data_IF_676104756671
#
_entry.id   IF_676104756671
#
_cell.length_a   1.000
_cell.length_b   1.000
_cell.length_c   1.000
_cell.angle_alpha   90.00
_cell.angle_beta   90.00
_cell.angle_gamma   90.00
#
_symmetry.space_group_name_H-M   'P 1'
#
loop_
_entity.id
_entity.type
_entity.pdbx_description
1 polymer ?
#
# COMPACT_ATOMS: atom_id res chain seq x y z
N UNK A 1 -8.13 6.38 -12.33
CA UNK A 1 -7.77 5.42 -11.13
C UNK A 1 -6.95 6.06 -10.06
N UNK A 2 -7.66 5.58 -8.33
CA UNK A 2 -7.03 5.94 -7.48
C UNK A 2 -7.12 4.31 -6.98
N UNK A 3 -6.06 4.19 -6.54
CA UNK A 3 -5.93 2.90 -6.06
C UNK A 3 -4.89 2.54 -4.68
N UNK A 4 -5.33 1.76 -3.79
CA UNK A 4 -5.18 0.89 -2.86
C UNK A 4 -3.85 0.07 -2.92
N UNK A 5 -2.62 0.28 -2.06
CA UNK A 5 -1.64 -0.44 -1.80
C UNK A 5 -1.63 -2.01 -3.02
N UNK A 6 -1.57 -2.85 -2.92
CA UNK A 6 -1.35 -3.83 -3.73
C UNK A 6 -2.01 -3.43 -5.40
N UNK A 7 -3.48 -2.88 -5.40
CA UNK A 7 -4.04 -2.25 -6.24
C UNK A 7 -3.30 -1.41 -7.29
N UNK A 8 -2.75 -0.48 -6.65
CA UNK A 8 -1.44 0.48 -7.59
C UNK A 8 -1.09 -0.58 -8.31
N UNK A 9 -0.20 -1.36 -7.99
CA UNK A 9 0.61 -2.45 -8.88
C UNK A 9 -0.06 -3.10 -9.97
N UNK A 10 -1.12 -3.88 -9.75
CA UNK A 10 -2.20 -4.11 -10.35
C UNK A 10 -2.65 -3.06 -11.57
N UNK A 11 -3.33 -2.30 -11.05
CA UNK A 11 -3.61 -0.79 -11.89
C UNK A 11 -2.33 -0.73 -13.15
N UNK A 12 -0.96 -0.45 -12.51
CA UNK A 12 -0.12 -0.01 -13.15
C UNK A 12 0.08 -1.16 -14.23
N UNK A 13 0.15 -2.77 -14.26
CA UNK A 13 0.03 -3.42 -15.37
C UNK A 13 -0.72 -3.68 -15.80
N UNK A 14 -2.51 -3.50 -15.84
CA UNK A 14 -3.54 -3.27 -16.88
C UNK A 14 -3.19 -2.12 -17.68
N UNK A 15 -2.42 -0.30 -17.13
CA UNK A 15 -2.21 0.27 -17.70
C UNK A 15 -1.38 -0.28 -19.15
N UNK A 16 -0.04 -0.57 -18.27
CA UNK A 16 0.78 -0.58 -19.48
C UNK A 16 0.77 -2.23 -20.16
N UNK A 17 0.57 -3.23 -20.22
CA UNK A 17 0.09 -4.82 -20.29
C UNK A 17 -0.96 -4.87 -21.14
N UNK A 18 -2.38 -4.17 -20.29
CA UNK A 18 -3.12 -5.05 -20.54
C UNK A 18 -3.91 -3.83 -21.88
N UNK A 19 -3.63 -2.72 -22.37
CA UNK A 19 -3.86 -1.97 -23.26
C UNK A 19 -4.74 -0.79 -22.75
N UNK A 20 -4.88 -0.48 -21.19
CA UNK A 20 -5.73 0.39 -20.42
C UNK A 20 -5.12 1.92 -20.70
N UNK A 21 -3.74 1.90 -21.35
CA UNK A 21 -3.54 3.38 -21.17
C UNK A 21 -4.07 4.75 -21.86
N UNK A 22 -5.01 4.14 -23.45
CA UNK A 22 -6.24 5.18 -24.06
C UNK A 22 -6.97 5.64 -23.07
N UNK A 23 -7.59 4.79 -21.91
CA UNK A 23 -8.72 5.18 -20.96
C UNK A 23 -8.34 5.41 -19.55
N UNK A 24 -7.19 5.24 -19.58
CA UNK A 24 -6.77 6.40 -17.97
C UNK A 24 -5.93 7.62 -18.06
N UNK A 25 -6.36 8.60 -17.68
CA UNK A 25 -5.52 10.08 -17.70
C UNK A 25 -4.86 9.63 -16.46
N UNK A 26 -5.41 9.51 -15.48
CA UNK A 26 -4.27 9.34 -14.14
C UNK A 26 -4.55 8.17 -13.39
N UNK A 27 -2.92 7.64 -12.64
CA UNK A 27 -2.92 6.63 -11.37
C UNK A 27 -2.85 7.67 -10.43
N UNK A 28 -3.30 7.53 -9.42
CA UNK A 28 -3.03 8.14 -8.01
C UNK A 28 -2.94 6.47 -7.11
N UNK A 29 -1.77 6.04 -6.92
CA UNK A 29 -1.02 5.18 -6.21
C UNK A 29 -1.32 5.66 -4.46
N UNK A 30 -2.06 4.58 -3.75
CA UNK A 30 -1.73 4.84 -2.29
C UNK A 30 -1.41 4.03 -1.50
N UNK A 31 -0.47 4.49 -1.20
CA UNK A 31 0.33 3.28 0.63
C UNK A 31 0.79 2.08 -1.17
N UNK A 32 1.03 1.65 -2.02
CA UNK A 32 1.50 1.10 -2.88
C UNK A 32 2.98 0.31 -2.61
N UNK A 33 3.19 -0.44 -2.22
CA UNK A 33 4.54 -0.44 -2.44
C UNK A 33 5.41 -1.00 -4.08
N UNK A 34 5.50 0.12 -4.49
CA UNK A 34 5.97 -0.28 -5.72
C UNK A 34 7.40 -0.64 -5.64
N UNK A 35 8.22 -0.65 -5.05
CA UNK A 35 9.39 -1.35 -4.50
C UNK A 35 9.12 -2.83 -3.68
N UNK A 36 7.76 -3.08 -3.51
CA UNK A 36 8.20 -4.44 -2.88
C UNK A 36 8.18 -4.09 -1.27
N UNK A 37 8.52 -5.94 -0.36
CA UNK A 37 8.61 -5.76 0.66
C UNK A 37 9.65 -6.54 1.42
N UNK A 38 11.23 -6.12 1.66
CA UNK A 38 11.94 -7.01 2.55
C UNK A 38 11.91 -8.04 3.47
N UNK A 39 11.14 -7.25 3.88
CA UNK A 39 10.29 -8.59 5.52
C UNK A 39 9.25 -9.17 4.69
N UNK A 40 8.98 -8.89 3.16
CA UNK A 40 8.17 -9.92 2.40
C UNK A 40 8.68 -11.39 2.40
N UNK A 41 9.92 -11.02 1.59
CA UNK A 41 11.04 -11.83 1.46
C UNK A 41 11.64 -13.32 2.67
N UNK A 42 11.65 -12.14 3.70
CA UNK A 42 12.02 -12.46 4.74
C UNK A 42 11.14 -13.57 5.73
N UNK A 43 9.96 -13.22 5.70
CA UNK A 43 8.57 -13.59 5.76
C UNK A 43 8.50 -15.05 5.15
N UNK A 44 8.78 -15.36 4.37
CA UNK A 44 8.54 -16.23 3.23
C UNK A 44 9.81 -17.33 2.94
N UNK A 45 10.81 -16.54 3.29
CA UNK A 45 12.13 -17.50 3.42
C UNK A 45 12.78 -17.87 4.91
N UNK A 46 12.93 -16.83 5.44
CA UNK A 46 13.24 -17.72 7.29
C UNK A 46 12.53 -17.66 8.13
N UNK A 47 11.09 -17.44 7.81
CA UNK A 47 9.86 -17.63 8.71
C UNK A 47 9.74 -19.32 8.90
N UNK A 48 9.92 -20.17 10.05
CA UNK A 48 9.33 -21.39 9.66
C UNK A 48 7.68 -21.80 9.22
N UNK A 49 7.82 -22.55 8.22
CA UNK A 49 6.36 -22.91 7.67
C UNK A 49 5.04 -22.48 8.79
N UNK A 50 4.99 -23.14 9.56
CA UNK A 50 3.93 -23.32 10.85
C UNK A 50 3.61 -22.17 11.45
N UNK A 51 4.96 -21.27 11.62
CA UNK A 51 4.65 -20.04 12.26
C UNK A 51 4.26 -19.02 10.85
N UNK A 52 4.97 -18.57 10.16
CA UNK A 52 4.19 -18.27 8.58
C UNK A 52 2.73 -18.51 8.41
N UNK A 53 1.84 -20.16 8.43
CA UNK A 53 1.06 -20.07 8.09
C UNK A 53 -0.15 -19.23 9.24
N UNK A 54 0.29 -19.46 10.63
CA UNK A 54 -0.37 -18.92 11.35
C UNK A 54 -0.25 -17.29 11.19
N UNK A 55 0.68 -16.50 10.85
CA UNK A 55 -0.04 -15.21 10.06
C UNK A 55 -0.52 -15.24 9.22
N UNK A 56 -0.52 -16.14 8.40
CA UNK A 56 -1.59 -16.38 6.83
C UNK A 56 -2.78 -16.33 7.50
N UNK A 57 -3.14 -17.15 8.46
CA UNK A 57 -4.38 -17.52 8.30
C UNK A 57 -4.66 -16.28 9.49
N UNK A 58 -4.41 -15.80 10.35
CA UNK A 58 -4.95 -14.14 10.81
C UNK A 58 -4.89 -13.34 10.28
N UNK A 59 -4.79 -13.01 8.69
CA UNK A 59 -4.22 -12.22 8.04
C UNK A 59 -5.51 -12.23 6.92
N UNK A 60 -6.23 -13.96 6.99
CA UNK A 60 -7.07 -14.51 5.93
C UNK A 60 -8.37 -14.10 6.41
N UNK A 61 -7.94 -14.49 7.97
CA UNK A 61 -9.73 -14.18 8.87
C UNK A 61 -9.92 -12.56 8.86
N UNK A 62 -8.92 -11.52 8.57
CA UNK A 62 -9.36 -10.54 8.42
C UNK A 62 -10.30 -9.93 7.67
N UNK A 63 -9.36 -10.89 6.34
CA UNK A 63 -9.41 -10.11 4.97
C UNK A 63 -10.94 -10.82 4.53
N UNK A 64 -11.69 -11.81 4.96
CA UNK A 64 -12.74 -12.61 5.17
C UNK A 64 -14.13 -11.82 5.16
N UNK A 65 -13.41 -11.18 6.82
CA UNK A 65 -14.68 -10.19 7.82
C UNK A 65 -14.94 -9.04 7.24
N UNK A 66 -13.69 -8.80 5.78
CA UNK A 66 -13.98 -7.69 5.55
C UNK A 66 -14.07 -7.53 3.54
N UNK A 67 -14.65 -8.79 3.16
CA UNK A 67 -15.52 -9.62 2.32
C UNK A 67 -14.62 -10.51 1.13
N UNK A 68 -13.87 -10.51 1.65
CA UNK A 68 -12.56 -11.60 0.28
C UNK A 68 -13.11 -13.12 0.84
N UNK A 69 -13.61 -13.41 0.11
CA UNK A 69 -14.62 -15.27 -0.16
C UNK A 69 -13.51 -16.02 -0.09
N UNK A 70 -12.07 -15.41 -0.65
CA UNK A 70 -11.08 -16.67 -1.09
C UNK A 70 -9.78 -15.88 -0.93
N UNK A 71 -9.34 -14.73 0.53
CA UNK A 71 -8.31 -14.35 0.73
C UNK A 71 -7.13 -16.01 0.47
N UNK A 72 -6.27 -15.13 0.17
CA UNK A 72 -4.66 -15.77 0.46
C UNK A 72 -3.50 -15.37 0.34
N UNK A 73 -3.66 -14.48 1.87
CA UNK A 73 -2.33 -14.30 2.05
C UNK A 73 -0.94 -14.07 1.73
N UNK A 74 -0.29 -15.43 2.15
CA UNK A 74 0.56 -15.66 1.54
C UNK A 74 1.03 -15.24 -0.32
N UNK A 75 0.12 -16.18 -1.28
CA UNK A 75 0.02 -15.47 -2.76
C UNK A 75 0.57 -14.13 -2.98
N UNK A 76 -0.50 -13.49 -1.68
CA UNK A 76 -0.69 -12.26 -2.16
C UNK A 76 0.80 -11.35 -1.36
N UNK A 77 1.74 -11.72 -0.86
CA UNK A 77 2.94 -11.17 -0.20
C UNK A 77 3.92 -12.15 -0.59
N UNK A 78 4.09 -12.86 -2.01
CA UNK A 78 4.85 -13.61 -2.70
C UNK A 78 4.58 -12.57 -4.05
N UNK A 79 4.00 -11.87 -4.18
CA UNK A 79 3.93 -10.60 -5.39
C UNK A 79 4.69 -9.37 -5.03
N UNK A 80 4.39 -9.25 -3.37
CA UNK A 80 4.73 -7.83 -2.80
C UNK A 80 6.32 -8.05 -2.71
N UNK A 81 7.10 -9.43 -2.76
CA UNK A 81 8.47 -9.17 -2.14
C UNK A 81 9.35 -8.00 -3.20
N UNK A 82 10.26 -7.49 -2.64
CA UNK A 82 10.83 -6.77 -3.37
C UNK A 82 11.71 -7.37 -4.42
N UNK A 83 11.69 -8.39 -4.64
CA UNK A 83 12.49 -9.21 -5.79
C UNK A 83 11.47 -9.35 -6.92
N UNK A 84 10.20 -9.45 -6.53
CA UNK A 84 9.19 -9.53 -7.37
C UNK A 84 8.76 -7.87 -8.55
N UNK A 85 8.68 -7.28 -6.90
CA UNK A 85 8.36 -5.69 -7.27
C UNK A 85 9.17 -5.61 -9.06
N UNK A 86 11.12 -5.92 -8.51
CA UNK A 86 12.14 -5.38 -8.98
C UNK A 86 11.30 -5.95 -10.78
N UNK A 87 11.29 -7.24 -11.00
CA UNK A 87 10.94 -8.02 -12.14
C UNK A 87 9.81 -7.33 -12.61
N UNK A 88 8.59 -7.20 -11.51
CA UNK A 88 7.36 -6.36 -12.37
C UNK A 88 7.98 -5.41 -13.25
N UNK A 89 8.30 -3.99 -12.15
CA UNK A 89 8.70 -2.62 -12.73
C UNK A 89 9.87 -2.43 -13.82
N UNK A 90 10.68 -3.74 -14.13
CA UNK A 90 10.88 -3.98 -15.14
C UNK A 90 10.35 -4.41 -16.55
N UNK A 91 9.37 -4.75 -16.64
CA UNK A 91 8.42 -4.82 -17.69
C UNK A 91 7.13 -4.02 -17.27
N UNK A 92 6.77 -3.33 -16.53
CA UNK A 92 5.96 -2.27 -15.95
C UNK A 92 6.21 -0.56 -16.49
N UNK A 93 7.05 -0.13 -17.39
CA UNK A 93 7.34 1.00 -17.75
C UNK A 93 6.06 1.91 -17.32
N UNK A 94 5.83 3.43 -17.00
CA UNK A 94 4.78 4.53 -17.16
C UNK A 94 4.21 4.73 -18.56
N UNK A 95 3.17 4.19 -18.67
CA UNK A 95 2.97 4.84 -20.36
C UNK A 95 2.57 5.93 -20.31
N UNK A 96 3.47 6.10 -21.62
CA UNK A 96 2.78 7.86 -22.12
C UNK A 96 1.82 8.44 -21.97
N UNK A 97 1.46 9.53 -21.34
CA UNK A 97 0.02 10.27 -21.64
C UNK A 97 -0.69 9.77 -20.41
N UNK A 98 -0.22 9.42 -19.58
CA UNK A 98 -0.57 8.74 -18.37
C UNK A 98 -0.02 9.64 -17.14
N UNK A 99 -0.69 10.15 -16.16
CA UNK A 99 -0.40 10.96 -15.17
C UNK A 99 -0.18 9.72 -13.71
N UNK A 100 1.08 9.65 -13.36
CA UNK A 100 1.22 8.72 -12.10
C UNK A 100 2.10 9.86 -10.89
N UNK A 101 1.29 9.60 -9.90
CA UNK A 101 1.44 10.18 -8.55
C UNK A 101 1.32 9.17 -7.29
N UNK A 102 1.79 9.07 -6.28
CA UNK A 102 1.62 8.22 -4.96
C UNK A 102 1.65 8.65 -3.62
N UNK A 103 1.17 8.50 -2.72
CA UNK A 103 0.30 9.02 -1.15
C UNK A 103 1.32 8.01 -0.52
N UNK A 104 1.43 8.23 0.36
CA UNK A 104 2.29 7.64 1.45
C UNK A 104 1.88 8.13 2.67
N UNK A 105 1.29 7.35 3.75
CA UNK A 105 1.24 7.31 5.10
C UNK A 105 1.90 6.71 5.92
N UNK A 106 1.97 7.14 7.18
CA UNK A 106 3.39 6.32 8.24
C UNK A 106 2.75 6.39 9.61
N UNK A 107 3.40 5.28 10.61
CA UNK A 107 3.01 5.58 11.80
C UNK A 107 4.79 5.88 12.30
N UNK A 108 4.26 6.51 13.40
CA UNK A 108 6.02 6.78 13.86
C UNK A 108 6.26 5.73 15.23
N UNK A 109 5.60 5.06 15.61
CA UNK A 109 5.76 3.51 16.77
C UNK A 109 4.68 2.96 16.53
N UNK A 110 5.30 1.48 16.82
CA UNK A 110 4.11 0.35 16.58
C UNK A 110 2.68 0.51 17.22
N UNK A 111 2.32 1.15 18.69
CA UNK A 111 1.83 1.63 19.25
C UNK A 111 0.81 2.69 18.61
N UNK A 112 0.91 3.36 18.02
CA UNK A 112 0.34 4.41 17.01
C UNK A 112 -0.73 3.63 15.60
N UNK A 113 -0.32 2.17 15.50
CA UNK A 113 -1.18 1.55 14.48
C UNK A 113 -2.22 0.56 15.38
N UNK A 114 -3.03 -0.32 14.78
CA UNK A 114 -3.89 -0.78 14.88
C UNK A 114 -3.56 -3.00 14.84
N UNK A 115 -4.17 -3.40 15.73
CA UNK A 115 -3.85 -4.81 15.73
C UNK A 115 -4.40 -5.33 13.84
N UNK A 116 -3.98 -6.17 12.81
CA UNK A 116 -2.88 -6.64 13.28
C UNK A 116 -1.66 -5.83 12.97
N UNK A 117 -1.47 -4.73 12.51
CA UNK A 117 -0.60 -3.70 11.63
C UNK A 117 0.70 -3.31 12.35
N UNK A 118 0.28 -3.01 14.16
CA UNK A 118 1.20 -3.07 15.16
C UNK A 118 2.22 -3.87 15.07
N UNK A 119 1.52 -5.16 14.89
CA UNK A 119 2.65 -5.95 15.31
C UNK A 119 3.47 -6.39 14.30
N UNK A 120 3.31 -5.85 13.11
CA UNK A 120 4.11 -5.82 11.89
C UNK A 120 4.98 -4.76 11.96
N UNK A 121 4.67 -3.76 12.19
CA UNK A 121 5.53 -2.50 12.26
C UNK A 121 6.78 -2.68 12.62
N UNK A 122 7.33 -2.98 13.74
CA UNK A 122 8.66 -2.98 14.24
C UNK A 122 9.60 -3.80 13.66
N UNK A 123 8.78 -5.00 12.84
CA UNK A 123 9.72 -6.19 11.73
C UNK A 123 9.82 -5.22 10.21
N UNK A 124 8.67 -4.58 9.85
CA UNK A 124 8.99 -3.78 8.50
C UNK A 124 9.94 -2.83 8.54
N UNK A 125 9.69 -2.11 9.98
CA UNK A 125 10.73 -1.01 10.28
C UNK A 125 12.08 -1.27 10.46
N UNK A 126 12.69 -2.64 10.87
CA UNK A 126 13.78 -3.16 11.06
C UNK A 126 14.20 -3.49 9.42
N UNK A 127 13.75 -4.28 8.12
CA UNK A 127 14.41 -4.18 7.30
C UNK A 127 13.82 -2.83 6.19
N UNK A 128 12.62 -2.45 6.30
CA UNK A 128 12.36 -1.92 5.50
C UNK A 128 12.54 0.30 5.66
N UNK A 129 12.57 -0.08 7.06
CA UNK A 129 12.71 1.54 7.94
C UNK A 129 11.17 2.17 8.30
N UNK A 130 10.77 3.62 7.86
CA UNK A 130 9.61 4.43 8.45
C UNK A 130 8.37 3.34 7.66
N UNK A 131 7.03 3.34 8.30
CA UNK A 131 6.22 2.56 7.77
C UNK A 131 5.10 2.33 8.48
N UNK A 132 3.77 2.37 7.52
CA UNK A 132 2.45 2.44 8.07
C UNK A 132 2.19 1.21 8.79
N UNK A 133 2.86 -0.07 9.37
CA UNK A 133 2.62 -1.04 9.74
C UNK A 133 2.60 -2.46 8.50
N UNK A 134 2.82 -2.19 7.20
CA UNK A 134 2.90 -2.91 6.02
C UNK A 134 3.77 -2.59 5.46
N UNK A 135 4.02 -1.44 4.60
CA UNK A 135 4.61 -0.50 3.49
C UNK A 135 5.37 0.48 3.94
N UNK A 136 6.62 0.34 3.36
CA UNK A 136 7.73 1.20 3.71
C UNK A 136 7.48 2.83 2.90
N UNK A 137 7.87 4.06 3.37
CA UNK A 137 7.58 4.96 2.61
C UNK A 137 8.33 4.82 1.55
N UNK A 138 9.77 4.66 1.29
CA UNK A 138 10.63 4.52 0.39
C UNK A 138 10.33 3.42 -0.92
N UNK A 139 9.47 2.18 -0.42
CA UNK A 139 9.05 1.71 -1.46
C UNK A 139 7.72 2.15 -2.27
N UNK A 140 7.08 3.00 -1.27
CA UNK A 140 5.64 3.93 -2.02
C UNK A 140 5.87 4.94 -3.23
N UNK A 141 7.31 5.38 -2.91
CA UNK A 141 7.55 6.46 -4.10
C UNK A 141 7.50 6.15 -5.69
N UNK A 142 6.85 6.48 -6.03
CA UNK A 142 6.81 6.78 -7.16
C UNK A 142 6.20 7.60 -8.11
N UNK A 143 5.84 7.71 -9.60
CA UNK A 143 5.65 8.58 -10.41
C UNK A 143 5.78 10.15 -10.31
N UNK A 144 5.69 11.05 -11.01
CA UNK A 144 5.88 12.68 -10.95
C UNK A 144 5.62 13.32 -9.84
N UNK A 145 4.64 12.82 -8.76
CA UNK A 145 4.37 13.53 -7.70
C UNK A 145 4.10 12.05 -6.62
N UNK A 146 4.89 12.56 -5.34
CA UNK A 146 5.16 12.06 -3.77
C UNK A 146 4.35 12.82 -2.92
N UNK A 147 3.16 12.30 -1.98
CA UNK A 147 2.68 13.22 -0.99
C UNK A 147 3.05 12.27 0.02
N UNK A 148 3.56 12.60 1.12
CA UNK A 148 3.46 11.92 2.65
C UNK A 148 2.75 12.28 3.35
N UNK A 149 1.53 11.63 3.90
CA UNK A 149 0.55 12.30 4.66
C UNK A 149 1.40 12.13 6.04
N UNK A 150 1.78 13.46 6.62
CA UNK A 150 2.39 13.43 8.04
C UNK A 150 1.20 13.29 9.23
N UNK A 151 0.92 12.09 10.37
CA UNK A 151 0.14 12.12 11.58
C UNK A 151 0.70 13.37 12.09
N UNK A 152 -0.69 14.35 12.52
CA UNK A 152 -0.74 15.31 13.73
C UNK A 152 -0.48 15.34 14.91
N UNK A 153 -1.27 13.59 15.35
CA UNK A 153 -1.13 13.66 16.81
C UNK A 153 0.05 12.35 17.48
N UNK A 154 -0.39 11.62 18.15
CA UNK A 154 0.41 10.52 18.59
C UNK A 154 -0.75 9.24 17.92
N UNK A 155 -1.60 9.56 17.09
CA UNK A 155 -1.81 8.53 16.37
C UNK A 155 -1.17 8.75 15.10
N UNK A 156 -0.61 7.71 14.36
CA UNK A 156 -0.28 7.18 13.40
C UNK A 156 -1.45 7.24 12.32
N UNK A 157 -0.77 7.14 11.13
CA UNK A 157 -1.53 6.91 10.27
C UNK A 157 -1.47 5.55 9.14
N UNK A 158 -1.82 4.31 9.71
CA UNK A 158 -1.70 2.99 9.03
C UNK A 158 -2.00 2.59 7.87
N UNK A 159 -2.07 1.46 7.17
CA UNK A 159 -1.92 0.78 5.92
C UNK A 159 -3.79 0.97 6.12
N UNK A 160 -4.36 0.34 6.72
CA UNK A 160 -6.09 0.80 6.70
C UNK A 160 -6.74 1.65 6.57
N UNK A 161 -5.85 2.74 7.70
CA UNK A 161 -6.60 4.04 8.24
C UNK A 161 -6.72 5.08 6.43
N UNK A 162 -5.96 5.14 6.00
CA UNK A 162 -6.44 5.57 4.42
C UNK A 162 -7.39 5.11 4.08
N UNK A 163 -8.11 3.80 4.03
CA UNK A 163 -9.13 3.71 3.17
C UNK A 163 -10.36 3.32 3.97
N UNK A 164 -10.63 4.39 5.41
CA UNK A 164 -11.32 4.06 6.54
C UNK A 164 -11.70 2.37 7.06
N UNK A 165 -10.63 1.65 6.88
CA UNK A 165 -10.84 0.07 7.13
C UNK A 165 -11.49 0.50 8.28
N UNK A 166 -10.85 0.95 9.57
CA UNK A 166 -11.17 0.85 11.12
C UNK A 166 -12.36 1.54 11.47
N UNK A 167 -12.85 2.25 10.29
CA UNK A 167 -13.68 3.69 10.94
C UNK A 167 -14.00 4.53 11.94
N UNK A 168 -12.26 5.24 11.72
CA UNK A 168 -12.15 5.91 13.30
C UNK A 168 -11.97 7.06 12.53
N UNK A 169 -11.63 7.75 13.67
CA UNK A 169 -11.79 9.12 13.71
C UNK A 169 -10.04 9.61 13.99
N UNK A 170 -9.10 9.61 13.23
CA UNK A 170 -7.69 9.93 13.64
C UNK A 170 -7.29 11.62 13.75
N UNK A 171 -7.43 11.80 14.58
CA UNK A 171 -6.58 13.02 15.11
C UNK A 171 -5.75 13.84 14.10
N UNK A 172 -6.17 14.56 13.46
CA UNK A 172 -5.84 15.38 12.18
C UNK A 172 -5.83 14.60 10.95
N UNK A 173 -6.41 13.74 10.63
CA UNK A 173 -6.10 13.26 9.26
C UNK A 173 -8.06 12.42 8.96
N UNK A 174 -8.47 13.52 8.45
CA UNK A 174 -9.65 12.99 7.80
C UNK A 174 -10.10 12.41 6.53
N UNK A 175 -10.15 10.94 6.11
CA UNK A 175 -10.16 10.29 5.11
C UNK A 175 -11.17 10.62 4.02
N UNK A 176 -12.12 11.05 4.01
CA UNK A 176 -12.73 11.78 2.75
C UNK A 176 -12.64 13.22 2.44
N UNK A 177 -12.02 13.96 3.57
CA UNK A 177 -11.41 15.34 3.10
C UNK A 177 -10.45 14.89 1.99
N UNK A 178 -9.44 13.55 2.98
CA UNK A 178 -8.04 13.42 1.74
C UNK A 178 -8.93 13.24 0.81
N UNK A 179 -9.47 12.33 0.13
CA UNK A 179 -10.06 12.22 -1.18
C UNK A 179 -10.60 12.90 -1.77
N UNK A 180 -11.64 13.74 -1.01
CA UNK A 180 -12.63 14.95 -1.73
C UNK A 180 -11.01 15.59 -2.47
N UNK A 181 -9.70 16.23 -1.72
CA UNK A 181 -8.97 16.92 -2.04
C UNK A 181 -8.48 16.58 -2.95
N UNK A 182 -7.85 15.34 -2.80
CA UNK A 182 -7.25 14.33 -3.95
C UNK A 182 -7.79 14.59 -5.52
N UNK A 183 -9.31 14.63 -5.20
CA UNK A 183 -10.02 14.54 -6.15
C UNK A 183 -9.98 15.76 -7.15
N UNK A 184 -10.29 16.71 -6.11
CA UNK A 184 -10.30 18.34 -6.24
C UNK A 184 -9.00 18.49 -7.30
N UNK A 185 -7.33 18.43 -6.85
CA UNK A 185 -6.66 18.45 -7.30
C UNK A 185 -5.79 17.79 -8.55
N UNK A 186 -6.82 16.54 -8.90
CA UNK A 186 -6.80 16.02 -10.15
C UNK A 186 -7.72 16.72 -11.10
N UNK A 187 -8.96 17.19 -10.87
CA UNK A 187 -9.67 18.39 -11.63
C UNK A 187 -9.24 19.56 -12.15
N UNK A 188 -8.43 19.97 -10.89
CA UNK A 188 -7.68 21.09 -11.44
C UNK A 188 -6.64 20.49 -12.24
N UNK A 189 -6.04 19.86 -12.36
CA UNK A 189 -4.58 19.86 -13.31
C UNK A 189 -5.82 19.19 -14.60
N UNK A 190 -6.62 18.84 -14.76
CA UNK A 190 -7.00 18.45 -15.85
C UNK A 190 -7.63 16.79 -16.28
N UNK A 191 -7.87 16.11 -15.12
CA UNK A 191 -7.64 15.00 -14.82
C UNK A 191 -9.21 14.56 -14.58
#
# INVERSE_FOLDING_TARGET
>A
IIAHSKGGLDSRAAITRQGMAPYVASLTAVTTPHRGCIFAEYLLEKIPAAARQKIADTYNAALKRLGDERPDFLAAVTDLTASACEKRNAVTPDAPGVFYQSVMSYCRRAQHGKFPLNMTYPIVKHFDGLNDGLVAVDSARWGERFTLLEPKGKRGISHGDVVDLNRENIPGFDVREFYVSLAADLKRRGF
#
